data_IF_849163197765
#
_entry.id   IF_849163197765
#
_cell.length_a   1.000
_cell.length_b   1.000
_cell.length_c   1.000
_cell.angle_alpha   90.00
_cell.angle_beta   90.00
_cell.angle_gamma   90.00
#
_symmetry.space_group_name_H-M   'P 1'
#
loop_
_entity.id
_entity.type
_entity.pdbx_description
1 polymer ?
#
# COMPACT_ATOMS: atom_id res chain seq x y z
N UNK A 1 20.77 7.50 68.64
CA UNK A 1 21.49 6.74 69.84
C UNK A 1 20.11 5.86 70.37
N UNK A 2 20.53 4.49 70.65
CA UNK A 2 19.66 3.52 70.62
C UNK A 2 18.74 2.99 70.04
N UNK A 3 18.85 1.82 69.77
CA UNK A 3 18.09 0.73 69.97
C UNK A 3 17.87 -0.08 71.22
N UNK A 4 16.37 -0.29 70.75
CA UNK A 4 16.36 -1.71 72.24
C UNK A 4 15.52 -2.60 71.44
N UNK A 5 15.83 -3.84 70.76
CA UNK A 5 15.65 -5.01 70.75
C UNK A 5 15.18 -5.96 72.10
N UNK A 6 13.97 -6.60 71.90
CA UNK A 6 13.75 -8.43 72.68
C UNK A 6 12.31 -8.30 73.13
N UNK A 7 11.92 -9.54 73.31
CA UNK A 7 12.39 -10.68 72.54
C UNK A 7 10.69 -11.40 73.29
N UNK A 8 10.51 -12.60 72.43
CA UNK A 8 11.11 -14.07 72.66
C UNK A 8 10.20 -15.15 72.03
N UNK A 9 11.08 -16.79 72.57
CA UNK A 9 10.40 -17.72 72.15
C UNK A 9 9.90 -18.13 70.53
N UNK A 10 11.11 -19.07 69.54
CA UNK A 10 11.93 -19.98 70.18
C UNK A 10 11.20 -21.26 70.50
N UNK A 11 11.37 -22.18 69.53
CA UNK A 11 11.41 -23.45 69.54
C UNK A 11 11.25 -24.13 67.99
N UNK A 12 12.53 -24.68 67.45
CA UNK A 12 13.69 -25.64 66.85
C UNK A 12 12.83 -27.03 67.15
N UNK A 13 13.04 -28.04 66.27
CA UNK A 13 14.21 -28.12 64.82
C UNK A 13 13.76 -29.84 64.29
N UNK A 14 14.57 -30.23 63.12
CA UNK A 14 14.67 -31.45 63.03
C UNK A 14 13.53 -32.02 61.85
N UNK A 15 13.68 -32.59 60.79
CA UNK A 15 14.97 -32.59 59.98
C UNK A 15 14.75 -33.54 58.95
N UNK A 16 14.53 -33.93 57.56
CA UNK A 16 14.78 -34.97 57.09
C UNK A 16 14.94 -33.57 55.20
N UNK A 17 16.07 -33.64 54.63
CA UNK A 17 16.46 -33.36 53.17
C UNK A 17 16.37 -34.78 52.42
N UNK A 18 16.92 -34.73 50.96
CA UNK A 18 16.57 -33.67 49.97
C UNK A 18 16.48 -34.67 48.89
N UNK A 19 16.19 -33.58 47.62
CA UNK A 19 16.76 -33.95 46.53
C UNK A 19 15.99 -32.82 45.35
N UNK A 20 16.05 -31.50 44.86
CA UNK A 20 16.62 -31.31 43.29
C UNK A 20 16.10 -31.60 41.99
N UNK A 21 15.53 -30.83 41.44
CA UNK A 21 16.54 -30.34 40.50
C UNK A 21 15.85 -29.19 40.16
N UNK A 22 16.16 -27.89 39.85
CA UNK A 22 15.30 -26.93 38.52
C UNK A 22 16.45 -26.74 37.15
N UNK A 23 15.24 -27.25 36.37
CA UNK A 23 15.80 -27.41 34.59
C UNK A 23 15.56 -26.12 33.86
N UNK A 24 16.65 -25.26 34.02
CA UNK A 24 16.05 -23.97 32.62
C UNK A 24 16.29 -25.14 31.43
N UNK A 25 15.92 -24.98 30.38
CA UNK A 25 16.55 -25.10 29.12
C UNK A 25 15.89 -24.59 27.55
N UNK A 26 16.48 -23.56 27.24
CA UNK A 26 15.61 -23.08 26.01
C UNK A 26 16.18 -23.68 24.87
N UNK A 27 15.26 -23.82 23.72
CA UNK A 27 15.80 -23.45 22.44
C UNK A 27 14.55 -24.16 21.30
N UNK A 28 14.00 -22.74 20.75
CA UNK A 28 14.15 -23.32 19.27
C UNK A 28 14.19 -24.53 18.63
N UNK A 29 13.39 -24.20 17.20
CA UNK A 29 13.19 -24.42 15.88
C UNK A 29 12.37 -25.19 15.49
N UNK A 30 11.94 -24.23 14.53
CA UNK A 30 11.10 -24.93 13.10
C UNK A 30 9.92 -25.45 12.50
N UNK A 31 8.98 -24.72 11.52
CA UNK A 31 8.27 -25.27 10.56
C UNK A 31 8.27 -26.84 10.16
N UNK A 32 7.21 -27.56 10.57
CA UNK A 32 6.97 -28.34 9.27
C UNK A 32 5.44 -28.20 9.15
N UNK A 33 5.05 -28.17 7.90
CA UNK A 33 3.88 -28.20 7.12
C UNK A 33 3.14 -29.58 7.62
N UNK A 34 1.84 -29.55 7.64
CA UNK A 34 0.88 -30.93 7.75
C UNK A 34 -0.45 -30.61 7.82
N UNK A 35 -1.15 -30.80 6.76
CA UNK A 35 -2.55 -30.99 6.40
C UNK A 35 -2.64 -32.12 7.73
N UNK A 36 -3.86 -31.51 8.04
CA UNK A 36 -5.15 -31.87 8.77
C UNK A 36 -6.14 -31.71 10.17
N UNK A 37 -6.98 -31.02 9.82
CA UNK A 37 -7.76 -30.98 10.39
C UNK A 37 -9.40 -31.11 9.55
N UNK A 38 -10.10 -32.32 9.52
CA UNK A 38 -11.16 -33.24 9.67
C UNK A 38 -12.25 -32.17 9.53
N UNK A 39 -13.04 -32.48 8.56
CA UNK A 39 -14.25 -32.49 8.23
C UNK A 39 -15.25 -32.32 10.02
N UNK A 40 -16.26 -30.94 10.02
CA UNK A 40 -16.77 -31.07 10.74
C UNK A 40 -18.18 -30.60 9.57
N UNK A 41 -19.31 -31.38 9.29
CA UNK A 41 -20.80 -30.78 8.88
C UNK A 41 -21.39 -30.01 9.54
N UNK A 42 -21.46 -28.73 8.93
CA UNK A 42 -22.66 -28.03 8.65
C UNK A 42 -22.88 -27.06 9.64
N UNK A 43 -22.14 -26.07 10.20
CA UNK A 43 -22.42 -24.67 10.25
C UNK A 43 -21.49 -23.41 9.22
N UNK A 44 -21.90 -23.40 8.34
CA UNK A 44 -21.33 -22.46 7.43
C UNK A 44 -22.43 -21.04 8.31
N UNK A 45 -22.16 -21.01 9.40
CA UNK A 45 -22.82 -19.47 9.92
C UNK A 45 -21.40 -18.56 9.21
N UNK A 46 -22.51 -17.88 8.09
CA UNK A 46 -22.17 -16.55 7.16
C UNK A 46 -21.03 -15.82 7.77
N UNK A 47 -19.49 -16.14 7.86
CA UNK A 47 -18.40 -15.36 7.98
C UNK A 47 -18.43 -14.63 6.60
N UNK A 48 -19.47 -13.42 6.54
CA UNK A 48 -18.79 -12.52 5.20
C UNK A 48 -17.65 -11.81 5.62
N UNK A 49 -17.09 -12.67 4.97
CA UNK A 49 -15.33 -12.42 5.34
C UNK A 49 -14.94 -10.29 4.56
N UNK A 50 -15.71 -9.89 5.15
CA UNK A 50 -15.46 -8.33 5.62
C UNK A 50 -13.99 -8.31 4.87
N UNK A 51 -13.40 -8.40 3.64
CA UNK A 51 -12.21 -7.95 3.29
C UNK A 51 -12.08 -6.43 3.26
N UNK A 52 -11.24 -6.06 4.77
CA UNK A 52 -11.01 -5.21 5.01
C UNK A 52 -9.45 -4.85 3.28
N UNK A 53 -9.99 -4.08 2.84
CA UNK A 53 -9.15 -3.98 2.04
C UNK A 53 -8.22 -2.33 1.87
N UNK A 54 -7.03 -3.01 1.90
CA UNK A 54 -5.74 -1.54 2.92
C UNK A 54 -6.24 -0.57 1.37
N UNK A 55 -5.95 0.61 2.13
CA UNK A 55 -5.77 1.94 0.97
C UNK A 55 -4.58 1.66 0.37
N UNK A 56 -4.64 2.07 -1.32
CA UNK A 56 -3.59 1.54 -1.86
C UNK A 56 -3.17 2.83 -3.11
N UNK A 57 -4.27 3.87 -2.55
CA UNK A 57 -4.04 5.79 -3.45
C UNK A 57 -4.61 6.49 -2.35
N UNK A 58 -3.54 7.54 -2.98
CA UNK A 58 -4.44 8.89 -1.77
C UNK A 58 -5.06 9.74 -2.63
N UNK A 59 -6.60 10.24 -2.86
CA UNK A 59 -7.05 11.11 -3.79
C UNK A 59 -7.01 12.36 -2.74
N UNK A 60 -7.00 13.56 -3.73
CA UNK A 60 -6.99 14.73 -3.15
C UNK A 60 -8.54 15.61 -2.59
N UNK A 61 -8.73 16.02 -1.48
CA UNK A 61 -9.57 16.63 -0.77
C UNK A 61 -9.37 17.84 -0.36
N UNK A 62 -10.01 18.69 -0.25
CA UNK A 62 -9.86 20.22 0.19
C UNK A 62 -9.00 20.51 1.32
N UNK A 63 -9.18 19.46 2.77
CA UNK A 63 -7.87 19.62 3.71
C UNK A 63 -7.50 18.32 3.89
N UNK A 64 -6.95 17.45 3.16
CA UNK A 64 -6.59 15.99 3.66
C UNK A 64 -6.57 15.52 2.15
N UNK A 65 -6.11 14.36 2.13
CA UNK A 65 -5.76 13.41 1.34
C UNK A 65 -7.00 12.19 1.65
N UNK A 66 -7.42 11.48 1.22
CA UNK A 66 -8.59 10.46 1.21
C UNK A 66 -7.87 8.97 0.88
N UNK A 67 -7.30 8.01 1.89
CA UNK A 67 -7.48 6.88 1.71
C UNK A 67 -8.01 6.14 1.14
N UNK A 68 -7.67 5.79 -0.29
CA UNK A 68 -8.80 4.92 -0.86
C UNK A 68 -8.28 3.66 -1.75
N UNK A 69 -9.12 2.43 -1.45
CA UNK A 69 -8.72 1.32 -1.52
C UNK A 69 -8.68 0.98 -3.03
N UNK A 70 -8.51 0.04 -3.93
CA UNK A 70 -8.71 -0.86 -4.95
C UNK A 70 -10.24 -0.18 -6.17
N UNK A 71 -10.97 -0.34 -5.03
CA UNK A 71 -12.49 -0.81 -5.64
C UNK A 71 -13.13 0.62 -5.34
N UNK A 72 -11.81 2.34 -5.04
CA UNK A 72 -12.86 3.13 -5.10
C UNK A 72 -13.74 3.64 -3.73
N UNK A 73 -13.33 2.59 -2.86
CA UNK A 73 -14.09 3.15 -1.15
C UNK A 73 -12.96 3.95 -0.68
N UNK A 74 -13.00 5.17 0.22
CA UNK A 74 -12.51 5.69 1.11
C UNK A 74 -12.55 4.97 2.18
N UNK A 75 -11.38 4.97 2.67
CA UNK A 75 -11.27 3.67 4.32
C UNK A 75 -10.77 5.14 5.12
N UNK A 76 -10.28 6.14 4.97
CA UNK A 76 -10.36 6.94 6.16
C UNK A 76 -9.46 8.43 5.08
N UNK A 77 -9.11 9.33 6.06
CA UNK A 77 -8.32 10.60 5.48
C UNK A 77 -7.02 10.81 6.71
N UNK A 78 -6.08 11.76 5.85
CA UNK A 78 -4.67 12.18 6.80
C UNK A 78 -4.55 13.56 5.95
N UNK A 79 -3.67 13.82 7.02
CA UNK A 79 -3.43 15.59 6.84
C UNK A 79 -2.42 15.39 5.43
N UNK A 80 -2.32 16.49 5.21
CA UNK A 80 -1.52 16.73 3.72
C UNK A 80 -0.46 17.10 3.86
N UNK A 81 0.42 17.57 4.94
CA UNK A 81 1.52 17.44 5.56
C UNK A 81 2.22 16.35 5.95
N UNK A 82 1.66 15.34 6.03
CA UNK A 82 2.20 13.83 6.44
C UNK A 82 3.02 13.34 5.23
N UNK A 83 3.88 13.08 5.43
CA UNK A 83 4.96 12.24 4.41
C UNK A 83 4.56 10.96 4.15
N UNK A 84 4.15 10.68 2.84
CA UNK A 84 3.06 9.77 2.32
C UNK A 84 4.10 8.98 1.44
N UNK A 85 3.55 7.58 1.48
CA UNK A 85 4.40 6.65 0.68
C UNK A 85 3.48 6.08 -0.68
N UNK A 86 2.52 6.63 -0.60
CA UNK A 86 1.09 5.77 -1.97
C UNK A 86 0.88 7.12 -3.28
N UNK A 87 1.17 6.86 -4.13
CA UNK A 87 0.49 7.46 -5.67
C UNK A 87 -0.73 8.10 -4.49
N UNK A 88 -0.73 9.51 -5.38
CA UNK A 88 -1.39 10.58 -5.33
C UNK A 88 -2.44 10.82 -6.38
N UNK A 89 -3.25 10.84 -6.40
CA UNK A 89 -4.24 11.14 -7.51
C UNK A 89 -5.35 12.63 -7.55
N UNK A 90 -4.83 13.69 -8.36
CA UNK A 90 -5.87 14.95 -8.28
C UNK A 90 -6.72 14.89 -9.20
N UNK A 91 -8.02 16.05 -9.08
CA UNK A 91 -8.90 16.28 -10.29
C UNK A 91 -9.71 15.51 -10.24
N UNK A 92 -10.21 14.37 -9.36
CA UNK A 92 -11.60 13.79 -8.55
C UNK A 92 -12.02 14.78 -7.78
N UNK A 93 -13.55 14.29 -7.84
CA UNK A 93 -14.46 15.03 -6.87
C UNK A 93 -14.52 14.19 -5.66
N UNK A 94 -13.70 14.90 -4.83
CA UNK A 94 -13.90 14.48 -3.56
C UNK A 94 -15.36 14.24 -2.69
N UNK A 95 -16.24 15.06 -2.83
CA UNK A 95 -17.61 14.76 -2.34
C UNK A 95 -18.10 13.70 -3.51
N UNK A 96 -18.56 14.16 -4.50
CA UNK A 96 -19.03 12.61 -5.04
C UNK A 96 -18.02 11.41 -5.00
N UNK A 97 -17.14 11.39 -4.46
CA UNK A 97 -16.45 9.85 -4.04
C UNK A 97 -16.58 9.32 -2.25
N UNK A 98 -16.88 10.54 -1.91
CA UNK A 98 -17.94 10.23 -0.50
C UNK A 98 -18.80 10.07 -0.62
N UNK A 99 -19.45 10.64 -1.22
CA UNK A 99 -20.98 9.89 -1.65
C UNK A 99 -21.01 8.50 -2.28
N UNK A 100 -19.73 8.02 -2.74
CA UNK A 100 -20.01 7.00 -3.96
C UNK A 100 -20.87 7.10 -5.29
N UNK A 101 -20.69 8.26 -5.65
CA UNK A 101 -20.96 8.21 -6.82
C UNK A 101 -20.19 7.98 -8.16
N UNK A 102 -21.08 7.23 -9.17
CA UNK A 102 -20.52 6.06 -9.86
C UNK A 102 -19.47 6.91 -11.19
N UNK A 103 -19.08 8.09 -11.17
CA UNK A 103 -17.83 8.79 -12.12
C UNK A 103 -17.05 9.12 -11.23
N UNK A 104 -17.31 9.11 -9.98
CA UNK A 104 -16.16 9.22 -9.05
C UNK A 104 -15.38 8.17 -8.77
N UNK A 105 -16.27 7.18 -8.06
CA UNK A 105 -15.81 6.10 -8.06
C UNK A 105 -14.69 4.97 -9.06
N UNK A 106 -15.45 5.59 -10.42
CA UNK A 106 -14.73 4.82 -11.70
C UNK A 106 -13.50 5.61 -11.96
N UNK A 107 -13.58 6.78 -11.50
CA UNK A 107 -12.25 7.41 -11.38
C UNK A 107 -10.87 7.43 -10.99
N UNK A 108 -11.63 6.89 -9.19
CA UNK A 108 -10.40 6.34 -8.65
C UNK A 108 -10.28 5.03 -8.88
N UNK A 109 -10.66 4.29 -9.24
CA UNK A 109 -10.82 2.91 -9.49
C UNK A 109 -9.55 2.67 -10.69
N UNK A 110 -9.97 3.69 -11.69
CA UNK A 110 -9.17 3.90 -13.16
C UNK A 110 -7.40 4.25 -12.54
N UNK A 111 -8.05 5.53 -11.53
CA UNK A 111 -6.21 6.13 -11.16
C UNK A 111 -5.25 4.79 -10.06
N UNK A 112 -6.17 4.11 -9.28
CA UNK A 112 -5.42 2.68 -8.86
C UNK A 112 -4.61 2.23 -9.79
N UNK A 113 -5.34 1.39 -11.13
CA UNK A 113 -4.91 0.71 -11.98
C UNK A 113 -4.34 1.55 -12.96
N UNK A 114 -4.09 2.32 -13.08
CA UNK A 114 -2.80 3.52 -13.52
C UNK A 114 -1.64 3.30 -12.49
N UNK A 115 -1.97 3.42 -11.10
CA UNK A 115 -0.81 3.65 -10.35
C UNK A 115 -0.30 2.43 -10.53
N UNK A 116 -0.97 0.87 -9.63
CA UNK A 116 -0.47 -0.05 -10.14
C UNK A 116 0.29 -0.32 -11.54
N UNK A 117 -0.09 0.09 -12.61
CA UNK A 117 0.81 -0.58 -13.56
C UNK A 117 1.74 0.32 -13.70
N UNK A 118 1.86 1.37 -13.34
CA UNK A 118 3.27 2.18 -13.54
C UNK A 118 4.27 1.99 -12.33
N UNK A 119 3.68 1.63 -11.08
CA UNK A 119 4.28 1.31 -9.92
C UNK A 119 5.11 -0.92 -10.25
N UNK A 120 4.70 -1.02 -10.82
CA UNK A 120 4.65 -2.61 -11.04
C UNK A 120 5.52 -2.37 -12.24
N UNK A 121 5.62 -1.89 -13.16
CA UNK A 121 7.03 -1.39 -14.19
C UNK A 121 8.38 -1.30 -13.60
N UNK A 122 9.38 -2.36 -14.12
CA UNK A 122 10.92 -2.72 -13.98
C UNK A 122 11.48 -1.64 -13.54
N UNK A 123 10.68 -0.59 -13.55
CA UNK A 123 11.33 0.96 -13.05
C UNK A 123 11.85 1.26 -12.00
N UNK A 124 12.80 0.08 -11.20
CA UNK A 124 13.13 0.34 -9.96
C UNK A 124 13.16 1.82 -9.05
N UNK A 125 12.91 2.74 -9.56
CA UNK A 125 13.53 4.08 -9.43
C UNK A 125 11.69 4.76 -8.92
N UNK A 126 10.52 4.09 -9.59
CA UNK A 126 9.43 4.42 -9.58
C UNK A 126 9.18 4.25 -7.80
N UNK A 127 8.65 5.00 -6.74
CA UNK A 127 7.81 4.74 -5.49
C UNK A 127 6.67 5.45 -5.79
N UNK A 128 6.01 4.89 -5.04
CA UNK A 128 4.32 5.44 -4.65
C UNK A 128 4.40 6.83 -4.37
N UNK A 129 5.54 7.19 -3.44
CA UNK A 129 5.05 8.85 -2.92
C UNK A 129 5.53 9.68 -4.19
N UNK A 130 6.43 9.19 -4.97
CA UNK A 130 6.92 10.22 -6.02
C UNK A 130 5.92 10.68 -7.42
N UNK A 131 5.08 9.35 -7.17
CA UNK A 131 3.96 9.22 -8.81
C UNK A 131 2.50 9.78 -8.11
N UNK A 132 1.96 11.09 -9.25
CA UNK A 132 1.53 11.53 -8.87
C UNK A 132 0.48 11.37 -10.31
N UNK A 133 -0.72 11.27 -10.56
CA UNK A 133 -1.80 10.94 -11.76
C UNK A 133 -2.93 12.23 -11.65
N UNK A 134 -3.42 13.18 -12.66
CA UNK A 134 -3.84 14.03 -12.82
C UNK A 134 -5.42 13.54 -13.69
N UNK A 135 -6.33 13.65 -12.91
CA UNK A 135 -7.65 13.34 -13.54
C UNK A 135 -8.64 14.47 -13.96
N UNK A 136 -7.83 15.88 -13.72
CA UNK A 136 -8.72 16.97 -14.10
C UNK A 136 -9.27 17.33 -15.56
N UNK A 137 -8.51 16.35 -16.42
CA UNK A 137 -9.28 16.66 -17.59
C UNK A 137 -9.80 14.86 -18.05
N UNK A 138 -11.08 14.65 -18.23
CA UNK A 138 -11.09 13.50 -18.70
C UNK A 138 -10.96 12.85 -19.65
N UNK A 139 -10.73 13.79 -20.53
CA UNK A 139 -9.95 13.75 -21.91
C UNK A 139 -8.66 12.91 -21.88
N UNK A 140 -7.74 13.11 -21.02
CA UNK A 140 -6.22 13.56 -20.87
C UNK A 140 -5.94 13.10 -19.58
N UNK A 141 -5.36 12.39 -19.26
CA UNK A 141 -5.25 11.47 -18.34
C UNK A 141 -3.63 11.70 -17.76
N UNK A 142 -3.13 12.31 -17.02
CA UNK A 142 -1.54 12.60 -17.21
C UNK A 142 -1.27 12.06 -15.66
N UNK A 143 0.09 11.47 -15.84
CA UNK A 143 0.68 11.02 -14.71
C UNK A 143 2.21 11.80 -14.63
N UNK A 144 2.74 12.11 -13.43
CA UNK A 144 4.07 12.44 -13.35
C UNK A 144 4.67 11.88 -11.95
N UNK A 145 5.88 12.04 -12.77
CA UNK A 145 7.14 11.37 -11.25
C UNK A 145 8.08 11.47 -12.28
N UNK A 146 9.26 12.20 -11.10
CA UNK A 146 11.03 12.01 -11.49
C UNK A 146 11.12 13.02 -12.76
N UNK A 147 9.89 14.62 -12.91
CA UNK A 147 9.93 15.39 -13.61
C UNK A 147 9.92 14.62 -14.95
N UNK A 148 9.41 13.19 -14.97
CA UNK A 148 8.55 12.78 -16.34
C UNK A 148 6.79 13.22 -16.16
N UNK A 149 6.37 13.47 -17.70
CA UNK A 149 5.04 14.07 -17.39
C UNK A 149 4.65 12.87 -18.34
N UNK A 150 3.72 11.93 -18.78
CA UNK A 150 3.10 11.39 -19.32
C UNK A 150 1.24 11.48 -20.00
N UNK A 151 1.19 12.09 -21.09
CA UNK A 151 -0.12 12.25 -21.10
C UNK A 151 -0.78 10.35 -21.46
N UNK A 152 -1.98 9.88 -20.95
CA UNK A 152 -2.68 9.17 -21.24
C UNK A 152 -3.78 9.04 -22.33
N UNK A 153 -4.58 10.01 -22.10
CA UNK A 153 -5.95 10.20 -22.75
C UNK A 153 -6.76 9.81 -21.70
N UNK A 154 -8.01 9.37 -22.02
CA UNK A 154 -8.84 8.26 -21.32
C UNK A 154 -9.33 7.09 -21.04
N UNK A 155 -8.39 6.62 -21.87
CA UNK A 155 -8.47 4.71 -21.68
C UNK A 155 -7.17 3.73 -22.34
N UNK A 156 -7.29 2.85 -22.12
CA UNK A 156 -5.91 1.80 -22.33
C UNK A 156 -4.73 2.28 -22.24
N UNK A 157 -4.74 2.17 -20.32
CA UNK A 157 -3.27 2.86 -19.88
C UNK A 157 -2.38 1.61 -20.42
N UNK A 158 -2.96 0.17 -20.01
CA UNK A 158 -2.24 -1.04 -20.17
C UNK A 158 -1.50 -1.32 -21.87
N UNK A 159 -2.10 -1.17 -22.70
CA UNK A 159 -1.64 -0.98 -24.09
C UNK A 159 -1.13 -0.23 -24.21
N UNK A 160 -1.19 1.17 -24.01
CA UNK A 160 -0.43 2.33 -23.96
C UNK A 160 1.26 2.43 -23.27
N UNK A 161 1.23 1.80 -22.52
CA UNK A 161 2.71 1.65 -21.72
C UNK A 161 3.05 0.15 -21.84
N UNK A 162 2.72 -0.67 -22.76
CA UNK A 162 3.16 -1.55 -23.03
C UNK A 162 3.77 -1.15 -24.34
N UNK A 163 3.43 -0.41 -25.00
CA UNK A 163 3.72 0.39 -25.93
C UNK A 163 5.20 1.06 -25.98
N UNK A 164 5.02 2.03 -24.68
CA UNK A 164 6.55 2.19 -24.22
C UNK A 164 7.43 1.20 -23.93
N UNK A 165 7.17 0.30 -23.07
CA UNK A 165 8.27 -0.88 -23.01
C UNK A 165 8.45 -1.45 -24.05
N UNK A 166 7.77 -1.61 -24.99
CA UNK A 166 8.38 -1.92 -26.62
C UNK A 166 9.98 -1.37 -27.00
N UNK A 167 9.12 0.23 -27.32
CA UNK A 167 9.76 1.10 -27.57
C UNK A 167 11.04 1.49 -26.88
N UNK A 168 11.08 1.46 -25.30
CA UNK A 168 12.18 1.49 -24.40
C UNK A 168 13.22 0.03 -24.99
N UNK A 169 13.24 -1.08 -24.57
CA UNK A 169 13.78 -2.10 -25.12
C UNK A 169 14.35 -2.49 -26.34
N UNK A 170 13.99 -1.41 -27.51
CA UNK A 170 14.33 -1.76 -28.63
C UNK A 170 15.26 -0.58 -28.65
N UNK A 171 15.32 0.66 -27.85
CA UNK A 171 16.27 1.90 -28.02
C UNK A 171 18.03 1.69 -27.12
N UNK A 172 18.59 1.80 -27.17
CA UNK A 172 19.83 1.94 -26.27
C UNK A 172 19.65 3.25 -25.74
N UNK A 173 18.98 4.23 -25.66
CA UNK A 173 18.79 5.38 -25.05
C UNK A 173 17.59 5.36 -23.86
N UNK A 174 18.17 5.14 -22.62
CA UNK A 174 16.73 5.30 -21.53
C UNK A 174 15.94 6.77 -21.77
N UNK A 175 14.99 6.27 -21.83
CA UNK A 175 13.89 7.61 -21.37
C UNK A 175 14.44 8.07 -20.03
N UNK A 176 15.29 9.00 -20.16
CA UNK A 176 15.88 9.73 -18.96
C UNK A 176 14.88 10.80 -18.10
N UNK A 177 15.04 11.03 -17.08
CA UNK A 177 14.08 11.67 -15.99
C UNK A 177 14.35 12.96 -16.65
N UNK A 178 13.14 13.62 -16.72
CA UNK A 178 12.39 14.43 -17.15
C UNK A 178 11.58 15.03 -18.65
N UNK A 179 11.59 13.78 -19.10
CA UNK A 179 11.09 13.98 -20.74
C UNK A 179 9.45 13.63 -20.20
N UNK A 180 9.06 14.61 -21.59
CA UNK A 180 6.74 14.60 -21.80
C UNK A 180 7.37 13.31 -22.79
N UNK A 181 6.00 12.51 -22.06
CA UNK A 181 5.26 11.49 -23.21
C UNK A 181 3.97 11.57 -23.35
N UNK A 182 3.88 11.64 -24.68
CA UNK A 182 2.37 11.82 -25.01
C UNK A 182 1.95 10.49 -25.85
N UNK A 183 1.12 9.75 -25.06
CA UNK A 183 0.64 8.30 -25.62
C UNK A 183 -0.78 8.09 -25.95
N UNK A 184 -1.47 9.55 -26.21
CA UNK A 184 -2.61 9.99 -26.81
C UNK A 184 -3.36 9.05 -28.21
N UNK A 185 -1.98 9.43 -28.72
CA UNK A 185 -2.18 8.93 -30.17
C UNK A 185 -1.88 7.05 -30.30
N UNK A 186 -2.88 6.75 -31.05
CA UNK A 186 -2.58 5.00 -31.46
C UNK A 186 -1.28 4.75 -32.31
N UNK A 187 -0.98 3.52 -31.58
CA UNK A 187 0.00 3.18 -32.03
C UNK A 187 1.67 4.22 -32.21
N UNK A 188 1.61 5.53 -31.15
CA UNK A 188 2.39 6.09 -31.42
C UNK A 188 2.94 6.55 -30.02
N UNK A 189 4.48 7.09 -29.82
CA UNK A 189 4.84 7.64 -28.48
C UNK A 189 5.83 8.64 -29.04
N UNK A 190 5.28 9.35 -28.66
CA UNK A 190 5.64 11.02 -28.77
C UNK A 190 6.26 11.48 -27.53
N UNK A 191 7.88 11.55 -27.70
CA UNK A 191 9.18 12.11 -26.32
C UNK A 191 9.64 13.37 -26.80
N UNK A 192 9.41 14.34 -25.88
CA UNK A 192 9.44 15.84 -26.07
C UNK A 192 11.02 15.92 -24.80
N UNK A 193 11.69 16.10 -25.15
CA UNK A 193 12.91 16.47 -24.54
C UNK A 193 12.77 17.36 -23.39
N UNK A 194 13.27 17.06 -22.16
CA UNK A 194 13.30 18.20 -21.41
C UNK A 194 14.12 19.68 -21.66
N UNK A 195 13.35 20.69 -21.48
CA UNK A 195 13.95 22.38 -21.80
C UNK A 195 15.21 22.45 -21.15
#
# INVERSE_FOLDING_TARGET
MNVRIWSEQKYQELGRRPRVLIVFMGMLLVILGTTYIGLLPGWSAGIDRVSISQPSVLVEASYAWFLVDAHGIVRGAIDRDRPQMLPKISGIDSRALLRQEFSAVDAAQNGYELATLLLDSDDRQLHGRDLRIDFSDPQNIVATFHGTTIHFGSNGFREKWDRVRRVRGARTGSLSAGHELDLRFPNTVIVRKPQ
#
